data_IF_778983892942
#
_entry.id   IF_778983892942
#
_cell.length_a   1.000
_cell.length_b   1.000
_cell.length_c   1.000
_cell.angle_alpha   90.00
_cell.angle_beta   90.00
_cell.angle_gamma   90.00
#
_symmetry.space_group_name_H-M   'P 1'
#
loop_
_entity.id
_entity.type
_entity.pdbx_description
1 polymer ?
#
# COMPACT_ATOMS: atom_id res chain seq x y z
N UNK A 1 -10.01 -13.25 -4.78
CA UNK A 1 -9.24 -12.80 -3.69
C UNK A 1 -7.80 -11.68 -4.34
N UNK A 2 -7.25 -12.26 -5.09
CA UNK A 2 -5.81 -11.94 -5.47
C UNK A 2 -5.85 -10.66 -6.18
N UNK A 3 -7.06 -10.81 -7.05
CA UNK A 3 -7.24 -9.18 -7.84
C UNK A 3 -8.38 -8.35 -6.85
N UNK A 4 -9.10 -8.70 -6.02
CA UNK A 4 -9.48 -7.96 -4.63
C UNK A 4 -8.86 -7.41 -3.93
N UNK A 5 -7.89 -7.95 -3.74
CA UNK A 5 -6.65 -7.37 -2.38
C UNK A 5 -5.85 -6.15 -3.42
N UNK A 6 -5.56 -6.71 -4.58
CA UNK A 6 -5.28 -5.45 -5.97
C UNK A 6 -5.75 -4.01 -5.84
N UNK A 7 -7.45 -3.95 -6.35
CA UNK A 7 -8.30 -3.49 -6.25
C UNK A 7 -8.51 -2.31 -4.58
N UNK A 8 -8.24 -3.69 -3.48
CA UNK A 8 -8.64 -2.76 -1.85
C UNK A 8 -7.69 -1.82 -1.68
N UNK A 9 -6.13 -2.20 -2.56
CA UNK A 9 -5.03 -1.34 -2.28
C UNK A 9 -4.91 -0.57 -3.39
N UNK A 10 -5.94 0.02 -4.35
CA UNK A 10 -5.89 1.14 -4.73
C UNK A 10 -5.70 1.10 -6.24
N UNK A 11 -5.35 -0.08 -6.86
CA UNK A 11 -4.90 -0.29 -7.70
C UNK A 11 -6.00 -0.48 -8.90
N UNK A 12 -6.21 -0.01 -10.13
CA UNK A 12 -6.84 0.74 -11.03
C UNK A 12 -7.42 -0.79 -12.18
N UNK A 13 -8.42 -0.74 -12.32
CA UNK A 13 -8.96 -1.90 -13.25
C UNK A 13 -8.47 -1.83 -14.54
N UNK A 14 -8.61 -0.68 -15.43
CA UNK A 14 -7.64 -0.54 -16.53
C UNK A 14 -5.99 -0.32 -16.59
N UNK A 15 -5.39 -0.28 -15.39
CA UNK A 15 -4.00 -0.88 -14.80
C UNK A 15 -4.09 -2.63 -15.14
N UNK A 16 -4.99 -3.37 -14.74
CA UNK A 16 -4.80 -4.82 -14.87
C UNK A 16 -5.58 -5.74 -15.51
N UNK A 17 -4.90 -6.77 -16.06
CA UNK A 17 -5.20 -7.85 -16.53
C UNK A 17 -5.02 -9.65 -15.77
N UNK A 18 -6.15 -10.23 -15.91
CA UNK A 18 -5.83 -11.68 -15.78
C UNK A 18 -5.71 -12.45 -17.35
N UNK A 19 -4.73 -12.96 -17.37
CA UNK A 19 -3.95 -13.44 -18.56
C UNK A 19 -3.76 -15.03 -18.04
N UNK A 20 -4.55 -16.02 -19.31
CA UNK A 20 -4.34 -17.01 -18.87
C UNK A 20 -3.30 -17.73 -19.57
N UNK A 21 -2.25 -18.67 -19.53
CA UNK A 21 -1.18 -19.60 -19.80
C UNK A 21 -1.87 -20.15 -21.12
N UNK A 22 -1.59 -20.27 -22.51
CA UNK A 22 -1.53 -20.83 -23.29
C UNK A 22 -0.68 -22.41 -22.91
N UNK A 23 -1.56 -23.80 -23.68
CA UNK A 23 -0.56 -24.85 -23.55
C UNK A 23 0.74 -24.81 -23.58
N UNK A 24 1.00 -24.58 -24.47
CA UNK A 24 2.84 -24.36 -24.54
C UNK A 24 3.61 -23.45 -23.57
N UNK A 25 3.04 -22.99 -22.57
CA UNK A 25 3.34 -21.91 -22.03
C UNK A 25 3.31 -22.57 -20.52
N UNK A 26 2.48 -23.45 -20.53
CA UNK A 26 2.26 -24.41 -19.07
C UNK A 26 2.92 -24.95 -18.79
N UNK A 27 3.61 -24.85 -17.80
CA UNK A 27 4.76 -26.08 -16.99
C UNK A 27 4.28 -27.66 -16.92
N UNK A 28 5.00 -28.45 -17.25
CA UNK A 28 4.37 -29.89 -17.32
C UNK A 28 3.35 -30.84 -16.28
N UNK A 29 3.26 -29.80 -15.08
CA UNK A 29 2.85 -30.15 -14.01
C UNK A 29 1.38 -29.30 -13.56
N UNK A 30 1.68 -28.19 -14.40
CA UNK A 30 0.33 -27.23 -14.07
C UNK A 30 -0.59 -27.90 -15.15
N UNK A 31 -2.03 -27.73 -14.13
CA UNK A 31 -2.94 -28.37 -15.42
C UNK A 31 -3.64 -26.94 -15.33
N UNK A 32 -3.17 -25.92 -15.52
CA UNK A 32 -4.05 -24.48 -15.46
C UNK A 32 -3.32 -23.26 -14.79
N UNK A 33 -2.72 -22.16 -15.55
CA UNK A 33 -2.35 -20.46 -15.00
C UNK A 33 -2.41 -19.39 -15.47
N UNK A 34 -2.81 -18.65 -14.40
CA UNK A 34 -3.55 -17.47 -14.90
C UNK A 34 -2.50 -16.55 -14.11
N UNK A 35 -1.80 -15.23 -15.25
CA UNK A 35 -1.17 -14.29 -14.50
C UNK A 35 -1.98 -13.45 -14.32
N UNK A 36 -1.88 -12.31 -13.05
CA UNK A 36 -2.61 -11.48 -12.92
C UNK A 36 -1.45 -9.88 -13.38
N UNK A 37 -1.68 -9.71 -14.85
CA UNK A 37 -0.32 -8.71 -15.18
C UNK A 37 -0.79 -6.79 -15.18
N UNK A 38 0.26 -6.21 -15.15
CA UNK A 38 -0.01 -4.87 -14.70
C UNK A 38 0.48 -4.08 -15.82
N UNK A 39 -0.11 -3.24 -15.65
CA UNK A 39 0.65 -2.16 -17.58
C UNK A 39 1.32 -1.09 -16.89
N UNK A 40 2.49 -1.42 -16.90
CA UNK A 40 3.72 -0.90 -16.73
C UNK A 40 3.84 0.40 -17.63
N UNK A 41 4.32 1.08 -17.38
CA UNK A 41 5.22 2.39 -18.43
C UNK A 41 5.85 1.99 -19.81
N UNK A 42 6.20 1.20 -19.27
CA UNK A 42 6.64 0.19 -20.57
C UNK A 42 6.65 -1.42 -20.82
N UNK A 43 5.00 -1.08 -20.72
CA UNK A 43 4.37 -1.94 -21.54
C UNK A 43 3.42 -3.41 -20.16
N UNK A 44 2.77 -4.44 -20.75
CA UNK A 44 2.47 -5.28 -20.11
C UNK A 44 3.40 -6.21 -19.02
N UNK A 45 2.55 -6.56 -17.81
CA UNK A 45 3.56 -7.75 -17.07
C UNK A 45 3.40 -8.20 -15.87
N UNK A 46 4.20 -9.06 -15.76
CA UNK A 46 3.48 -10.19 -14.73
C UNK A 46 3.73 -9.57 -12.78
N UNK A 47 2.53 -9.72 -12.28
CA UNK A 47 2.52 -9.39 -10.86
C UNK A 47 2.37 -10.81 -10.29
N UNK A 48 1.69 -11.60 -10.40
CA UNK A 48 0.63 -12.32 -9.40
C UNK A 48 0.26 -13.66 -10.50
N UNK A 49 1.41 -15.08 -10.69
CA UNK A 49 0.97 -16.19 -10.97
C UNK A 49 0.19 -16.78 -10.22
N UNK A 50 -1.01 -17.56 -10.65
CA UNK A 50 -2.02 -18.22 -9.61
C UNK A 50 -1.69 -19.54 -10.90
N UNK A 51 -1.34 -20.62 -10.19
CA UNK A 51 -0.98 -22.04 -10.49
C UNK A 51 -1.95 -23.25 -10.15
N UNK A 52 -2.48 -23.96 -10.93
CA UNK A 52 -3.15 -25.26 -10.26
C UNK A 52 -2.16 -26.23 -10.57
N UNK A 53 -0.72 -26.76 -9.60
CA UNK A 53 0.01 -27.88 -9.52
C UNK A 53 -0.33 -29.02 -9.37
N UNK A 54 -1.61 -29.53 -9.56
CA UNK A 54 -1.94 -30.72 -9.03
C UNK A 54 -1.57 -31.18 -7.79
N UNK A 55 -1.37 -32.36 -7.83
CA UNK A 55 -0.54 -33.13 -6.85
C UNK A 55 0.85 -33.46 -6.60
N UNK A 56 1.36 -32.57 -7.74
CA UNK A 56 2.76 -32.78 -8.38
C UNK A 56 4.03 -32.86 -7.42
N UNK A 57 3.90 -31.74 -6.97
CA UNK A 57 4.92 -30.59 -5.38
C UNK A 57 5.53 -32.52 -4.59
N UNK A 58 4.33 -32.47 -4.08
CA UNK A 58 4.26 -33.35 -2.64
C UNK A 58 4.14 -34.65 -3.25
N UNK A 59 3.88 -35.40 -4.25
CA UNK A 59 4.35 -36.60 -4.94
C UNK A 59 5.59 -36.76 -4.51
N UNK A 60 6.66 -36.04 -5.42
CA UNK A 60 8.00 -35.58 -5.83
C UNK A 60 8.62 -35.43 -4.41
N UNK A 61 8.22 -34.94 -3.32
CA UNK A 61 8.45 -34.80 -1.92
C UNK A 61 8.38 -36.21 -1.26
N UNK A 62 7.50 -36.50 -1.13
CA UNK A 62 7.16 -38.04 -0.94
C UNK A 62 8.35 -38.91 -1.39
N UNK A 63 8.59 -38.97 -2.40
CA UNK A 63 9.01 -40.19 -3.33
C UNK A 63 10.64 -40.32 -2.67
N UNK A 64 11.24 -38.90 -2.96
CA UNK A 64 12.24 -38.90 -2.62
C UNK A 64 13.38 -38.79 -0.97
N UNK A 65 11.68 -38.21 -0.15
CA UNK A 65 12.01 -38.19 1.46
C UNK A 65 11.51 -39.15 1.87
N UNK A 66 10.76 -40.25 1.43
CA UNK A 66 10.08 -41.49 2.21
C UNK A 66 8.69 -40.95 3.33
N UNK A 67 8.44 -40.04 3.51
CA UNK A 67 8.06 -39.64 4.40
C UNK A 67 6.03 -39.38 3.58
N UNK A 68 5.48 -39.68 4.71
CA UNK A 68 4.33 -40.05 3.67
C UNK A 68 3.68 -38.28 3.91
N UNK A 69 2.97 -37.89 2.26
CA UNK A 69 3.00 -36.44 2.62
C UNK A 69 0.97 -36.53 2.19
N UNK A 70 0.33 -37.27 2.41
CA UNK A 70 -1.09 -37.64 2.05
C UNK A 70 -1.50 -36.81 3.33
N UNK A 71 -3.35 -36.61 2.64
CA UNK A 71 -4.16 -36.51 3.60
C UNK A 71 -5.31 -37.67 4.03
N UNK A 72 -5.80 -37.33 4.93
CA UNK A 72 -7.02 -38.35 5.28
C UNK A 72 -8.28 -37.80 5.01
N UNK A 73 -9.03 -37.86 4.55
CA UNK A 73 -10.68 -36.59 4.47
C UNK A 73 -11.28 -38.03 4.99
N UNK A 74 -11.74 -37.13 6.59
CA UNK A 74 -13.14 -37.79 7.27
C UNK A 74 -14.00 -37.93 7.30
N UNK A 75 -14.79 -36.82 5.93
CA UNK A 75 -15.98 -37.63 5.15
C UNK A 75 -15.93 -38.33 4.61
N UNK A 76 -14.68 -38.25 3.52
CA UNK A 76 -14.89 -39.31 2.25
C UNK A 76 -14.27 -40.67 2.68
N UNK A 77 -13.74 -40.97 3.98
CA UNK A 77 -12.79 -41.93 4.15
C UNK A 77 -11.89 -42.47 3.29
N UNK A 78 -11.37 -41.32 3.17
CA UNK A 78 -10.28 -41.99 1.98
C UNK A 78 -8.80 -40.96 2.28
N UNK A 79 -7.67 -41.37 1.62
CA UNK A 79 -6.71 -41.11 1.84
C UNK A 79 -6.06 -40.36 0.09
N UNK A 80 -5.49 -38.99 0.07
CA UNK A 80 -4.96 -38.90 -1.08
C UNK A 80 -3.98 -37.70 -1.22
N UNK A 81 -2.92 -37.53 -2.33
CA UNK A 81 -2.16 -36.38 -1.81
C UNK A 81 -2.89 -34.87 -2.11
N UNK A 82 -2.87 -33.98 -1.50
CA UNK A 82 -3.65 -32.67 -2.06
C UNK A 82 -3.27 -32.14 -2.58
N UNK A 83 -4.05 -31.44 -3.49
CA UNK A 83 -3.76 -30.71 -4.98
C UNK A 83 -3.44 -28.86 -4.27
N UNK A 84 -1.93 -28.55 -4.98
CA UNK A 84 -2.04 -27.39 -4.64
C UNK A 84 -2.11 -26.42 -6.14
N UNK A 85 -2.79 -25.16 -4.99
CA UNK A 85 -3.35 -24.05 -5.78
C UNK A 85 -2.07 -23.08 -5.27
N UNK A 86 -1.37 -22.43 -6.04
CA UNK A 86 -0.14 -21.79 -5.85
C UNK A 86 -0.36 -19.37 -6.58
N UNK A 87 -0.98 -19.14 -5.72
CA UNK A 87 -0.68 -17.68 -6.04
C UNK A 87 0.52 -17.10 -5.82
N UNK A 88 1.83 -16.86 -6.64
CA UNK A 88 3.09 -16.59 -6.07
C UNK A 88 2.63 -15.29 -6.67
N UNK A 89 3.72 -13.74 -6.00
CA UNK A 89 3.36 -12.61 -5.88
C UNK A 89 4.86 -12.26 -5.85
N UNK A 90 5.30 -11.22 -7.37
CA UNK A 90 6.82 -10.63 -7.11
C UNK A 90 6.43 -9.56 -6.36
N UNK A 91 7.31 -9.45 -5.09
CA UNK A 91 7.34 -8.20 -3.98
C UNK A 91 7.65 -7.27 -5.22
N UNK A 92 8.90 -7.08 -5.36
CA UNK A 92 9.69 -5.39 -5.74
C UNK A 92 8.42 -5.18 -7.22
N UNK A 93 8.17 -6.46 -7.55
CA UNK A 93 6.88 -6.11 -8.91
C UNK A 93 6.02 -5.54 -8.34
N UNK A 94 5.37 -5.81 -7.68
CA UNK A 94 3.40 -5.33 -6.87
C UNK A 94 4.48 -3.75 -6.03
N UNK A 95 5.48 -3.55 -5.52
CA UNK A 95 5.86 -2.54 -4.96
C UNK A 95 5.94 -1.44 -6.25
N UNK A 96 6.78 -1.73 -7.15
CA UNK A 96 6.84 -0.62 -8.97
C UNK A 96 5.68 -0.72 -8.85
N UNK A 97 4.50 -1.55 -8.83
CA UNK A 97 3.10 -1.36 -9.90
C UNK A 97 2.35 -0.57 -8.91
N UNK A 98 2.21 -0.29 -7.34
CA UNK A 98 1.86 0.47 -6.76
C UNK A 98 2.28 1.89 -6.99
N UNK A 99 4.01 2.45 -6.59
CA UNK A 99 4.47 3.14 -7.36
C UNK A 99 4.27 3.88 -8.71
N UNK A 100 3.76 2.92 -9.48
CA UNK A 100 3.54 3.25 -11.14
C UNK A 100 2.09 4.03 -10.95
N UNK A 101 1.02 3.25 -10.21
CA UNK A 101 -0.37 3.29 -10.51
C UNK A 101 -0.85 4.72 -9.75
N UNK A 102 -0.21 4.82 -8.40
CA UNK A 102 -0.07 5.75 -7.86
C UNK A 102 0.38 7.80 -8.12
N UNK A 103 1.48 7.25 -9.19
CA UNK A 103 2.31 8.66 -9.67
C UNK A 103 0.95 9.36 -10.10
N UNK A 104 0.91 10.75 -10.10
CA UNK A 104 -0.13 11.68 -10.63
C UNK A 104 0.75 13.04 -11.09
N UNK A 105 0.89 13.55 -11.28
CA UNK A 105 0.97 15.26 -12.05
C UNK A 105 -0.22 15.83 -12.44
N UNK A 106 -0.62 17.00 -11.03
CA UNK A 106 -1.58 17.64 -11.13
C UNK A 106 -1.63 18.95 -11.31
N UNK A 107 -2.13 19.73 -12.64
CA UNK A 107 -1.98 21.20 -12.81
C UNK A 107 -3.17 21.74 -11.40
N UNK A 108 -2.06 22.96 -11.03
CA UNK A 108 -3.33 23.60 -9.88
C UNK A 108 -3.84 25.01 -10.18
N UNK A 109 -4.66 25.55 -9.19
CA UNK A 109 -5.15 26.66 -9.92
C UNK A 109 -3.55 27.89 -10.03
N UNK A 110 -3.52 28.52 -11.30
CA UNK A 110 -1.92 29.34 -11.68
C UNK A 110 -1.40 28.97 -12.29
N UNK A 111 -1.62 27.53 -12.96
CA UNK A 111 -0.74 27.10 -13.64
C UNK A 111 0.76 26.46 -13.59
N UNK A 112 0.46 25.90 -12.00
CA UNK A 112 1.59 25.23 -11.26
C UNK A 112 1.41 23.79 -10.97
N UNK A 113 1.97 23.01 -11.95
CA UNK A 113 2.29 21.19 -11.51
C UNK A 113 3.05 20.71 -9.72
N UNK A 114 1.77 20.19 -9.49
CA UNK A 114 2.30 19.29 -8.28
C UNK A 114 2.70 17.65 -8.94
N UNK A 115 3.80 16.88 -8.17
CA UNK A 115 3.82 15.86 -8.89
C UNK A 115 3.31 15.25 -7.22
N UNK A 116 2.55 14.18 -7.44
CA UNK A 116 1.91 13.53 -6.12
C UNK A 116 1.82 11.87 -6.01
N UNK A 117 1.94 11.03 -5.18
CA UNK A 117 1.83 9.82 -4.86
C UNK A 117 0.29 9.22 -4.47
N UNK A 118 -0.61 9.08 -4.47
CA UNK A 118 -1.90 8.71 -4.66
C UNK A 118 -1.95 7.49 -3.50
N UNK A 119 -0.91 7.08 -2.77
CA UNK A 119 -0.77 5.95 -1.93
C UNK A 119 -2.53 5.56 -1.35
N UNK A 120 -2.69 4.07 -1.57
CA UNK A 120 -3.65 3.61 -0.42
C UNK A 120 -2.93 4.02 1.27
N UNK A 121 -3.68 4.75 1.83
CA UNK A 121 -3.09 5.30 3.13
C UNK A 121 -2.46 3.82 4.07
N UNK A 122 -3.18 2.56 4.28
CA UNK A 122 -1.62 1.87 4.26
C UNK A 122 -0.71 1.33 3.36
N UNK A 123 -0.18 1.28 2.54
CA UNK A 123 1.02 1.43 1.63
C UNK A 123 1.94 3.02 2.12
N UNK A 124 1.77 3.49 2.42
CA UNK A 124 2.26 5.19 2.15
C UNK A 124 3.10 4.62 3.22
N UNK A 125 4.33 5.11 2.57
CA UNK A 125 5.92 4.47 3.48
C UNK A 125 5.87 5.76 5.05
N UNK A 126 5.56 6.96 4.94
CA UNK A 126 5.15 7.84 5.87
C UNK A 126 3.55 7.90 5.87
N UNK A 127 3.20 8.07 6.92
CA UNK A 127 1.36 8.20 7.53
C UNK A 127 1.18 9.88 7.72
N UNK A 128 2.18 10.05 8.68
CA UNK A 128 1.50 11.77 8.89
C UNK A 128 3.07 12.43 8.87
N UNK A 129 3.13 13.47 8.19
CA UNK A 129 3.51 14.68 8.19
C UNK A 129 3.61 15.39 9.01
N UNK A 130 4.52 16.07 10.07
CA UNK A 130 4.26 17.07 11.36
C UNK A 130 4.72 18.03 11.14
N UNK A 131 4.58 19.36 11.06
CA UNK A 131 4.55 20.67 9.60
C UNK A 131 4.41 21.78 10.86
N UNK A 132 5.41 22.53 11.51
CA UNK A 132 5.68 23.93 12.29
C UNK A 132 5.55 24.77 11.58
N UNK A 133 4.72 25.68 11.58
CA UNK A 133 4.34 26.84 10.79
C UNK A 133 5.62 27.71 10.41
N UNK A 134 6.41 27.43 11.60
CA UNK A 134 7.66 28.40 11.78
C UNK A 134 8.55 27.00 12.83
N UNK A 135 9.61 27.85 12.53
CA UNK A 135 10.56 27.31 13.48
C UNK A 135 10.14 27.31 15.10
N UNK A 136 9.89 28.72 15.17
CA UNK A 136 9.27 29.08 16.94
C UNK A 136 8.46 28.28 17.14
N UNK A 137 8.25 27.42 16.83
CA UNK A 137 6.58 26.46 16.91
C UNK A 137 7.13 25.16 17.01
N UNK A 138 8.74 25.02 16.88
CA UNK A 138 9.29 23.76 16.84
C UNK A 138 8.83 22.74 18.21
N UNK A 139 8.95 23.21 19.51
CA UNK A 139 8.59 22.53 20.72
C UNK A 139 6.96 22.03 20.99
N UNK A 140 6.15 22.83 20.71
CA UNK A 140 4.88 22.28 20.55
C UNK A 140 4.66 21.22 19.72
N UNK A 141 5.16 21.13 17.92
CA UNK A 141 5.33 19.89 17.04
C UNK A 141 5.67 18.87 17.77
N UNK A 142 7.14 19.41 17.89
CA UNK A 142 7.53 17.93 18.30
C UNK A 142 6.61 16.91 19.47
N UNK A 143 5.94 17.88 20.14
CA UNK A 143 5.46 17.11 21.44
C UNK A 143 4.12 16.07 20.61
N UNK A 144 3.17 16.60 19.58
CA UNK A 144 2.64 16.00 18.64
C UNK A 144 3.18 15.09 17.99
N UNK A 145 4.59 15.50 17.34
CA UNK A 145 5.32 14.17 16.73
C UNK A 145 5.53 13.39 17.75
N UNK A 146 6.22 13.38 18.46
CA UNK A 146 6.30 12.06 19.96
C UNK A 146 4.93 11.09 20.16
N UNK A 147 3.88 12.45 20.86
CA UNK A 147 2.82 11.13 20.48
C UNK A 147 2.32 10.44 19.72
N UNK A 148 2.55 10.63 18.56
CA UNK A 148 1.63 9.73 16.96
C UNK A 148 2.82 8.64 16.61
N UNK A 149 4.16 9.46 16.63
CA UNK A 149 5.29 8.65 16.32
C UNK A 149 4.89 7.06 17.19
N UNK A 150 4.03 7.14 18.19
CA UNK A 150 4.12 5.67 18.92
C UNK A 150 3.21 4.91 18.72
N UNK A 151 2.14 5.40 17.23
CA UNK A 151 1.40 4.55 16.64
C UNK A 151 1.32 4.43 15.17
N UNK A 152 2.29 5.26 14.53
CA UNK A 152 1.80 5.56 13.11
C UNK A 152 4.04 6.26 12.87
N UNK A 153 4.28 5.52 11.36
CA UNK A 153 5.24 6.20 10.80
C UNK A 153 5.21 7.35 10.69
N UNK A 154 5.71 8.52 11.34
CA UNK A 154 5.54 10.22 10.99
C UNK A 154 6.99 10.59 10.76
N UNK A 155 6.90 11.82 10.12
CA UNK A 155 7.77 12.57 9.83
C UNK A 155 7.82 13.87 10.24
N UNK A 156 8.86 14.46 11.12
CA UNK A 156 8.71 15.63 11.03
C UNK A 156 9.80 16.74 10.02
N UNK A 157 9.01 17.72 10.06
CA UNK A 157 9.69 18.76 8.75
C UNK A 157 9.53 20.18 9.04
N UNK A 158 10.34 21.10 9.54
CA UNK A 158 10.59 22.19 9.23
C UNK A 158 11.42 23.37 8.69
N UNK A 159 11.92 22.72 7.62
CA UNK A 159 12.64 23.29 6.76
C UNK A 159 12.18 23.90 5.54
N UNK A 160 12.20 24.92 5.03
CA UNK A 160 11.73 26.04 4.38
C UNK A 160 10.21 26.58 4.45
N UNK A 161 9.13 27.03 3.79
CA UNK A 161 8.20 27.31 3.93
C UNK A 161 7.16 26.38 3.93
N UNK A 162 5.92 26.58 4.29
CA UNK A 162 4.83 25.50 4.53
C UNK A 162 4.11 24.96 3.48
N UNK A 163 4.25 25.50 2.37
CA UNK A 163 3.76 25.32 0.38
C UNK A 163 4.69 24.15 0.44
N UNK A 164 6.20 24.11 0.26
CA UNK A 164 7.39 23.13 -0.02
C UNK A 164 7.00 22.41 0.61
N UNK A 165 7.20 22.24 2.11
CA UNK A 165 7.11 21.07 3.00
C UNK A 165 5.60 20.06 2.59
N UNK A 166 4.41 20.49 2.06
CA UNK A 166 3.51 19.91 1.50
C UNK A 166 3.82 19.49 0.44
N UNK A 167 4.32 20.05 -0.45
CA UNK A 167 5.18 19.59 -1.94
C UNK A 167 5.71 18.17 -1.55
N UNK A 168 6.54 18.52 -0.74
CA UNK A 168 7.48 17.43 -0.26
C UNK A 168 6.72 15.70 0.24
N UNK A 169 5.71 16.23 1.04
CA UNK A 169 5.01 14.92 1.40
C UNK A 169 4.08 14.38 0.60
N UNK A 170 3.29 15.04 -0.51
CA UNK A 170 2.89 14.61 -1.11
C UNK A 170 3.56 14.03 -2.38
N UNK A 171 4.73 14.42 -3.02
CA UNK A 171 5.72 13.92 -3.31
C UNK A 171 6.14 12.42 -3.19
N UNK A 172 5.90 12.26 -1.85
CA UNK A 172 6.55 10.42 -0.96
C UNK A 172 5.23 10.14 -0.77
N UNK A 173 3.98 10.31 -1.03
CA UNK A 173 2.36 10.22 -1.07
C UNK A 173 1.93 9.66 0.77
N UNK A 174 2.02 10.49 1.18
CA UNK A 174 1.74 10.61 2.67
C UNK A 174 0.67 11.53 2.82
N UNK A 175 -0.36 10.85 3.17
CA UNK A 175 -1.99 11.30 3.04
C UNK A 175 -2.34 11.85 4.07
N UNK A 176 -1.81 12.10 5.14
CA UNK A 176 -2.42 13.46 5.95
C UNK A 176 -1.03 14.06 6.64
N UNK A 177 -0.94 15.72 6.37
CA UNK A 177 0.05 16.61 7.12
C UNK A 177 -0.68 17.43 8.05
N UNK A 178 0.14 17.52 9.88
CA UNK A 178 -0.61 18.04 10.46
C UNK A 178 0.45 19.76 10.87
N UNK A 179 -0.28 20.62 10.53
CA UNK A 179 0.22 21.81 10.37
C UNK A 179 0.23 22.47 11.97
N UNK A 180 1.02 22.35 12.74
CA UNK A 180 1.28 23.12 13.63
C UNK A 180 1.72 25.00 13.97
N UNK A 181 0.61 25.44 14.12
CA UNK A 181 0.40 27.18 13.93
C UNK A 181 0.76 27.46 15.67
N UNK A 182 0.69 28.93 15.33
CA UNK A 182 0.41 30.21 16.33
C UNK A 182 -0.90 30.11 17.32
N UNK A 183 -2.18 29.86 16.78
CA UNK A 183 -3.04 29.49 17.23
C UNK A 183 -3.14 28.67 18.07
N UNK A 184 -2.44 27.42 17.79
CA UNK A 184 -2.16 26.20 18.18
C UNK A 184 -1.94 26.43 19.48
N UNK A 185 -1.16 27.00 20.11
CA UNK A 185 -0.48 27.62 21.88
C UNK A 185 -2.03 27.71 22.34
N UNK A 186 -2.77 28.53 22.04
CA UNK A 186 -3.91 29.21 22.49
C UNK A 186 -5.11 27.87 21.94
N UNK A 187 -5.39 27.21 21.29
CA UNK A 187 -6.91 26.33 20.80
C UNK A 187 -6.77 25.21 21.47
N UNK A 188 -5.40 24.97 21.58
CA UNK A 188 -4.67 23.41 21.65
C UNK A 188 -5.16 22.13 20.14
N UNK A 189 -5.75 23.04 19.02
CA UNK A 189 -5.49 22.29 18.39
C UNK A 189 -4.93 22.60 17.36
N UNK A 190 -4.60 21.30 15.69
CA UNK A 190 -3.82 21.88 15.05
C UNK A 190 -4.58 21.69 13.29
N UNK A 191 -4.05 21.71 12.62
CA UNK A 191 -4.75 21.54 10.87
C UNK A 191 -4.37 20.66 10.08
N UNK A 192 -5.00 19.25 10.23
CA UNK A 192 -4.85 18.36 9.62
C UNK A 192 -5.06 18.45 7.79
N UNK A 193 -4.16 18.18 7.06
CA UNK A 193 -4.59 18.52 5.77
C UNK A 193 -4.54 17.10 4.79
N UNK A 194 -5.76 16.61 3.99
CA UNK A 194 -5.71 15.65 3.58
C UNK A 194 -4.86 15.84 1.68
N UNK A 195 -4.39 14.73 1.78
CA UNK A 195 -3.39 15.05 0.55
C UNK A 195 -3.85 14.90 -0.38
N UNK A 196 -4.89 14.58 -0.76
CA UNK A 196 -5.76 14.18 -2.37
C UNK A 196 -6.81 15.27 -2.29
N UNK A 197 -7.47 15.65 -1.55
CA UNK A 197 -8.86 16.62 -1.63
C UNK A 197 -7.70 18.07 -1.48
N UNK A 198 -6.75 17.78 -0.82
CA UNK A 198 -5.99 19.79 -0.32
C UNK A 198 -6.78 20.06 0.85
N UNK A 199 -7.56 19.41 1.72
CA UNK A 199 -8.66 19.83 2.34
C UNK A 199 -7.75 20.03 3.44
N UNK A 200 -8.27 21.22 4.28
CA UNK A 200 -7.77 21.52 5.78
C UNK A 200 -8.91 21.55 7.05
N UNK A 201 -8.76 20.53 7.74
CA UNK A 201 -9.62 20.51 9.01
C UNK A 201 -9.13 21.04 10.31
N UNK A 202 -9.50 21.75 10.98
CA UNK A 202 -9.19 22.20 12.58
C UNK A 202 -9.23 21.18 14.04
N UNK A 203 -8.13 20.28 14.01
CA UNK A 203 -8.48 19.06 14.63
C UNK A 203 -7.62 19.11 16.69
N UNK A 204 -8.60 18.70 17.30
CA UNK A 204 -8.07 19.18 18.94
C UNK A 204 -6.48 18.12 18.64
N UNK A 205 -5.57 18.48 19.37
CA UNK A 205 -4.78 17.73 19.67
C UNK A 205 -5.04 16.22 20.58
N UNK A 206 -5.63 16.55 21.64
CA UNK A 206 -6.19 15.79 22.51
C UNK A 206 -6.75 14.35 21.92
N UNK A 207 -7.63 14.77 20.45
CA UNK A 207 -8.58 13.99 19.45
C UNK A 207 -7.75 13.06 18.31
N UNK A 208 -6.74 13.58 18.21
CA UNK A 208 -5.67 12.77 17.22
C UNK A 208 -5.88 11.58 16.71
N UNK A 209 -5.59 10.85 17.75
CA UNK A 209 -5.30 9.40 18.05
C UNK A 209 -6.69 9.07 17.95
N UNK A 210 -7.69 9.33 17.97
CA UNK A 210 -9.27 9.32 17.77
C UNK A 210 -9.54 9.09 16.36
N UNK A 211 -9.05 10.40 15.66
CA UNK A 211 -9.37 10.84 13.80
C UNK A 211 -8.26 10.01 13.33
N UNK A 212 -7.30 9.07 13.63
CA UNK A 212 -6.43 8.84 12.93
C UNK A 212 -6.54 7.21 13.02
N UNK A 213 -7.42 6.10 14.10
CA UNK A 213 -7.66 5.25 14.30
C UNK A 213 -7.94 4.39 12.93
N UNK A 214 -9.11 4.56 12.18
CA UNK A 214 -9.29 4.02 11.19
C UNK A 214 -8.73 4.38 9.62
N UNK A 215 -7.83 5.72 9.46
CA UNK A 215 -7.61 5.81 8.66
C UNK A 215 -6.56 5.54 7.71
N UNK A 216 -6.19 4.45 8.23
CA UNK A 216 -5.05 3.96 7.64
C UNK A 216 -5.34 2.21 7.50
N UNK A 217 -6.05 1.58 7.89
CA UNK A 217 -6.68 0.39 7.54
C UNK A 217 -6.95 0.01 6.02
N UNK A 218 -6.95 -1.61 6.01
CA UNK A 218 -7.42 -2.12 4.51
C UNK A 218 -7.60 -3.41 4.58
#
# INVERSE_FOLDING_TARGET
YCIDWLKALGMKEDEMRARDHSPEELCFYSKGTTDIEFLFPFGWGELWGIADRTDYDLTQHQTVSGEDMSYFDDEAKEKYIPYVIEPSLGADRVTLAFLCSAYDEEELEGGDVRTVLHFHPALAPVKIGILPLSKKLNEGAEKVYAELSKYYNCEFDDRGNIGKRYRRQDEIGTPFCITYDFDSEEDGAVTVRDRDTMQQERIKIADLKAYFEDKFRF
#
